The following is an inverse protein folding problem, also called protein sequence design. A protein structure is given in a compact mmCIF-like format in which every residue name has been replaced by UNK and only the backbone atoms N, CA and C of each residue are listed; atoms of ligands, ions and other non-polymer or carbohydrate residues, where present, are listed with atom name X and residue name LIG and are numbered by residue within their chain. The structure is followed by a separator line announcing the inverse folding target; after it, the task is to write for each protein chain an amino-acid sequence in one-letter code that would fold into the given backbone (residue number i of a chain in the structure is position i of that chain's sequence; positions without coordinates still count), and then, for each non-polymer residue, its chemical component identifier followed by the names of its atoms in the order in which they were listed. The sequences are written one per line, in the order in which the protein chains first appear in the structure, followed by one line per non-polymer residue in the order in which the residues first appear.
data_IF_072981870656
#
_entry.id   IF_072981870656
#
_cell.length_a   1.000
_cell.length_b   1.000
_cell.length_c   1.000
_cell.angle_alpha   90.00
_cell.angle_beta   90.00
_cell.angle_gamma   90.00
#
_symmetry.space_group_name_H-M   'P 1'
#
loop_
_entity.id
_entity.type
_entity.pdbx_description
1 polymer ?
#
# COMPACT_ATOMS: atom_id res chain seq x y z
N UNK A 1 10.48 -3.85 -26.39
CA UNK A 1 9.00 -3.74 -27.21
C UNK A 1 7.83 -4.36 -26.68
N UNK A 2 7.93 -5.45 -26.83
CA UNK A 2 6.91 -6.06 -25.95
C UNK A 2 5.98 -5.75 -24.54
N UNK A 3 7.00 -4.66 -23.73
CA UNK A 3 6.43 -3.77 -22.82
C UNK A 3 5.18 -3.44 -22.50
N UNK A 4 5.23 -2.58 -24.13
CA UNK A 4 4.31 -1.44 -24.09
C UNK A 4 2.86 -2.25 -24.55
N UNK A 5 3.21 -3.21 -25.29
CA UNK A 5 2.15 -3.92 -25.84
C UNK A 5 0.67 -4.18 -25.25
N UNK A 6 0.80 -4.95 -24.03
CA UNK A 6 0.11 -5.04 -22.90
C UNK A 6 -0.88 -3.90 -22.81
N UNK A 7 -0.28 -2.89 -22.78
CA UNK A 7 -1.05 -1.21 -22.68
C UNK A 7 -1.47 -1.47 -24.14
N UNK A 8 -1.36 -1.49 -25.22
CA UNK A 8 -2.15 -0.77 -26.60
C UNK A 8 -3.26 -2.06 -26.53
N UNK A 9 -3.07 -3.18 -26.52
CA UNK A 9 -3.98 -3.86 -26.61
C UNK A 9 -5.09 -3.37 -25.66
N UNK A 10 -5.16 -2.45 -24.53
CA UNK A 10 -6.53 -2.03 -23.22
C UNK A 10 -7.16 -1.24 -24.76
N UNK A 11 -8.41 -0.93 -24.59
CA UNK A 11 -9.28 -0.07 -25.04
C UNK A 11 -9.51 1.50 -24.33
N UNK A 12 -10.10 2.14 -24.89
CA UNK A 12 -10.33 3.49 -24.12
C UNK A 12 -10.45 3.58 -22.59
N UNK A 13 -12.10 2.87 -22.24
CA UNK A 13 -12.48 2.68 -21.40
C UNK A 13 -11.08 1.81 -20.02
N UNK A 14 -11.08 0.60 -20.55
CA UNK A 14 -10.25 0.12 -19.59
C UNK A 14 -8.86 0.74 -19.04
N UNK A 15 -8.54 2.03 -20.76
CA UNK A 15 -7.24 2.69 -20.16
C UNK A 15 -7.47 3.43 -19.00
N UNK A 16 -8.49 4.14 -19.21
CA UNK A 16 -9.18 5.43 -18.03
C UNK A 16 -9.09 4.42 -16.72
N UNK A 17 -9.81 3.42 -16.80
CA UNK A 17 -10.27 3.02 -15.79
C UNK A 17 -8.76 2.48 -14.61
N UNK A 18 -8.00 1.88 -15.12
CA UNK A 18 -6.84 1.66 -14.98
C UNK A 18 -6.15 2.31 -14.32
N UNK A 19 -6.17 3.50 -15.19
CA UNK A 19 -4.94 4.42 -15.09
C UNK A 19 -5.74 5.53 -13.61
N UNK A 20 -7.00 5.97 -13.56
CA UNK A 20 -8.27 5.94 -12.11
C UNK A 20 -7.82 5.21 -11.60
N UNK A 21 -7.60 3.77 -11.27
CA UNK A 21 -7.51 2.59 -10.30
C UNK A 21 -5.86 3.12 -9.34
N UNK A 22 -4.97 3.43 -10.60
CA UNK A 22 -3.67 3.46 -10.16
C UNK A 22 -3.31 4.94 -9.56
N UNK A 23 -3.94 5.85 -10.12
CA UNK A 23 -3.44 7.30 -9.55
C UNK A 23 -4.46 7.13 -8.11
N UNK A 24 -5.54 6.47 -7.69
CA UNK A 24 -6.30 6.25 -6.65
C UNK A 24 -5.53 5.65 -5.90
N UNK A 25 -4.15 4.86 -5.92
CA UNK A 25 -3.58 4.01 -5.42
C UNK A 25 -2.26 5.25 -4.58
N UNK A 26 -1.90 5.61 -5.92
CA UNK A 26 -0.85 6.31 -5.95
C UNK A 26 -0.86 7.89 -4.74
N UNK A 27 -2.24 8.52 -5.24
CA UNK A 27 -2.03 9.38 -4.47
C UNK A 27 -2.55 9.36 -2.79
N UNK A 28 -3.61 8.10 -2.73
CA UNK A 28 -3.75 7.78 -1.20
C UNK A 28 -2.11 7.43 -0.41
N UNK A 29 -1.56 6.58 -1.45
CA UNK A 29 -0.18 6.10 -0.47
C UNK A 29 0.64 7.80 -0.35
N UNK A 30 0.06 8.82 -1.39
CA UNK A 30 1.34 9.90 -1.10
C UNK A 30 0.48 10.75 -0.16
N UNK A 31 -0.21 10.77 0.22
CA UNK A 31 -1.44 11.68 1.23
C UNK A 31 -0.55 10.88 3.00
N UNK A 32 -0.64 9.54 2.42
CA UNK A 32 0.34 8.86 3.51
C UNK A 32 1.62 9.40 4.03
N UNK A 33 2.40 8.87 2.92
CA UNK A 33 4.10 9.65 3.06
C UNK A 33 4.07 10.80 3.43
N UNK A 34 3.41 11.79 3.30
CA UNK A 34 3.31 13.45 3.79
C UNK A 34 3.53 13.46 5.23
N UNK A 35 2.70 12.84 5.99
CA UNK A 35 2.70 12.33 7.26
C UNK A 35 3.89 12.06 7.84
N UNK A 36 4.78 11.15 7.03
CA UNK A 36 6.18 10.48 7.43
C UNK A 36 7.35 11.61 7.49
N UNK A 37 6.97 12.54 6.61
CA UNK A 37 8.15 13.37 5.95
C UNK A 37 7.81 14.57 6.68
N UNK A 38 6.78 14.99 7.32
CA UNK A 38 6.53 15.73 8.36
C UNK A 38 6.29 15.67 9.46
N UNK A 39 6.71 14.54 10.28
CA UNK A 39 6.75 14.14 11.73
C UNK A 39 7.36 15.25 12.62
N UNK A 40 8.36 15.31 12.16
CA UNK A 40 9.72 16.30 13.09
C UNK A 40 8.53 17.61 12.75
N UNK A 41 8.27 18.06 11.71
CA UNK A 41 7.73 19.41 11.71
C UNK A 41 6.10 19.29 12.50
N UNK A 42 5.73 19.06 12.26
CA UNK A 42 4.15 18.78 13.34
C UNK A 42 4.74 18.59 14.42
N UNK A 43 5.71 17.82 14.97
CA UNK A 43 6.17 17.52 16.64
C UNK A 43 6.88 18.65 17.04
N UNK A 44 7.49 19.44 16.53
CA UNK A 44 7.67 21.18 16.57
C UNK A 44 6.74 22.09 16.89
N UNK A 45 5.41 22.42 15.85
CA UNK A 45 4.50 22.92 15.81
C UNK A 45 3.30 22.54 17.32
N UNK A 46 3.35 21.33 17.44
CA UNK A 46 2.01 20.98 18.81
C UNK A 46 2.97 21.39 20.03
N UNK A 47 4.60 21.69 20.12
CA UNK A 47 5.69 21.26 21.06
C UNK A 47 5.44 19.82 21.62
N UNK A 48 5.22 18.53 21.06
CA UNK A 48 5.48 17.44 21.68
C UNK A 48 6.28 17.11 21.02
N UNK A 49 6.86 15.11 21.37
CA UNK A 49 7.86 14.33 21.24
C UNK A 49 7.49 13.59 20.24
N UNK A 50 8.62 13.51 19.05
CA UNK A 50 8.14 12.68 17.59
C UNK A 50 7.06 11.06 18.14
N UNK A 51 7.56 10.76 18.74
CA UNK A 51 6.55 9.38 19.30
C UNK A 51 5.10 9.83 19.60
N UNK A 52 4.24 10.81 19.95
CA UNK A 52 3.22 11.04 20.02
C UNK A 52 2.91 11.72 18.90
N UNK A 53 3.57 12.08 17.82
CA UNK A 53 3.00 12.22 16.22
C UNK A 53 2.91 11.17 15.66
N UNK A 54 3.69 10.53 15.94
CA UNK A 54 3.99 8.98 15.23
C UNK A 54 2.66 8.03 15.77
N UNK A 55 1.89 8.24 16.92
CA UNK A 55 0.81 8.00 16.76
C UNK A 55 -0.27 7.81 15.74
N UNK A 56 0.01 9.19 15.02
CA UNK A 56 -1.00 9.65 13.96
C UNK A 56 -1.04 7.88 13.14
N UNK A 57 0.27 7.76 12.86
CA UNK A 57 0.57 6.52 11.81
C UNK A 57 -0.28 5.25 12.08
N UNK A 58 0.31 5.07 13.47
CA UNK A 58 -0.68 4.14 14.52
C UNK A 58 -2.15 4.44 14.26
N UNK A 59 -3.09 5.15 14.15
CA UNK A 59 -4.10 5.18 14.54
C UNK A 59 -4.61 5.08 12.61
N UNK A 60 -4.06 5.80 11.57
CA UNK A 60 -3.89 5.82 10.09
C UNK A 60 -4.23 3.90 9.86
N UNK A 61 -3.24 3.40 10.21
CA UNK A 61 -3.02 2.10 10.10
C UNK A 61 -4.09 1.05 10.45
N UNK A 62 -4.28 1.57 11.74
CA UNK A 62 -5.42 0.62 12.56
C UNK A 62 -6.70 0.84 11.93
N UNK A 63 -7.47 2.02 11.65
CA UNK A 63 -8.29 2.19 11.26
C UNK A 63 -8.75 1.49 9.67
N UNK A 64 -7.68 1.28 8.89
CA UNK A 64 -8.02 0.93 8.07
C UNK A 64 -8.90 -0.47 7.62
N UNK A 65 -8.51 -1.05 8.40
CA UNK A 65 -9.41 -2.85 8.55
C UNK A 65 -11.16 -2.21 8.43
N UNK A 66 -11.34 -1.31 9.19
CA UNK A 66 -12.58 -0.54 9.74
C UNK A 66 -13.14 -0.46 8.40
N UNK A 67 -12.59 0.83 7.57
CA UNK A 67 -12.47 1.31 6.26
C UNK A 67 -12.82 0.26 4.89
N UNK A 68 -11.69 -0.81 4.77
CA UNK A 68 -11.57 -1.67 4.14
C UNK A 68 -13.24 -2.52 4.03
N UNK A 69 -13.71 -2.90 5.35
CA UNK A 69 -15.15 -3.64 5.75
C UNK A 69 -16.08 -2.75 4.90
N UNK A 70 -16.01 -1.31 4.98
CA UNK A 70 -17.23 -0.31 5.02
C UNK A 70 -17.57 -0.60 3.65
N UNK A 71 -16.65 -0.02 3.16
CA UNK A 71 -16.07 0.27 1.69
C UNK A 71 -16.38 -0.31 0.75
N UNK A 72 -15.53 -2.25 1.18
CA UNK A 72 -16.07 -3.08 0.52
C UNK A 72 -17.62 -3.27 0.34
N UNK A 73 -18.30 -3.26 1.39
CA UNK A 73 -19.87 -3.61 1.66
C UNK A 73 -20.59 -2.63 0.76
N UNK A 74 -19.81 -1.32 1.09
CA UNK A 74 -20.74 -0.37 -0.26
C UNK A 74 -20.52 -0.56 -1.50
N UNK A 75 -19.39 -0.56 -1.68
CA UNK A 75 -18.80 -1.29 -3.26
C UNK A 75 -19.62 -2.12 -3.48
N UNK A 76 -20.20 -3.49 -3.22
CA UNK A 76 -21.25 -4.63 -3.47
C UNK A 76 -22.75 -3.62 -3.80
N UNK A 77 -23.12 -2.58 -2.40
CA UNK A 77 -24.61 -2.19 -2.87
C UNK A 77 -24.64 -0.85 -4.15
N UNK A 78 -23.93 0.03 -4.02
CA UNK A 78 -23.79 1.23 -4.94
C UNK A 78 -23.01 1.03 -5.94
N UNK A 79 -22.08 -0.27 -6.57
CA UNK A 79 -20.87 0.00 -7.24
C UNK A 79 -19.79 0.41 -6.77
N UNK A 80 -18.63 -0.01 -7.55
CA UNK A 80 -16.95 0.66 -7.54
C UNK A 80 -16.91 1.33 -7.91
N UNK A 81 -17.37 1.94 -8.90
CA UNK A 81 -16.55 3.63 -9.07
C UNK A 81 -17.61 4.76 -8.14
N UNK A 82 -18.52 4.75 -7.97
CA UNK A 82 -19.00 5.40 -6.93
C UNK A 82 -18.76 5.41 -5.73
N UNK A 83 -18.43 4.25 -5.50
CA UNK A 83 -17.70 4.01 -3.74
C UNK A 83 -16.40 4.38 -3.83
N UNK A 84 -15.35 4.35 -5.03
CA UNK A 84 -14.14 4.98 -5.13
C UNK A 84 -14.10 6.65 -5.14
N UNK A 85 -14.91 7.08 -5.70
CA UNK A 85 -15.21 8.21 -5.88
C UNK A 85 -15.70 8.93 -4.16
N UNK A 86 -16.52 8.16 -3.59
CA UNK A 86 -16.77 8.64 -1.93
C UNK A 86 -15.30 8.35 -0.98
N UNK A 87 -14.42 7.50 -1.52
CA UNK A 87 -13.02 6.88 -0.93
C UNK A 87 -12.36 8.25 -0.62
N UNK A 88 -12.27 8.76 -2.59
CA UNK A 88 -11.15 9.71 -2.83
C UNK A 88 -11.63 11.04 -2.07
N UNK A 89 -12.86 11.32 -1.56
CA UNK A 89 -13.50 12.54 -1.38
C UNK A 89 -13.32 12.86 0.08
N UNK A 90 -13.60 11.39 0.80
CA UNK A 90 -13.67 11.02 2.17
C UNK A 90 -11.74 11.29 2.71
N UNK A 91 -11.26 10.72 2.42
CA UNK A 91 -9.39 11.00 2.60
C UNK A 91 -9.09 12.73 2.13
N UNK A 92 -9.31 13.00 0.91
CA UNK A 92 -8.84 13.93 0.82
C UNK A 92 -9.43 15.23 2.04
N UNK A 93 -10.72 15.27 2.20
CA UNK A 93 -11.44 16.10 2.89
C UNK A 93 -10.85 15.64 4.52
N UNK A 94 -10.41 14.80 4.97
CA UNK A 94 -9.98 14.04 6.27
C UNK A 94 -8.25 14.93 6.13
N UNK A 95 -7.90 14.88 5.35
CA UNK A 95 -6.37 15.50 4.60
C UNK A 95 -6.42 16.91 4.87
N UNK A 96 -7.35 17.44 4.66
CA UNK A 96 -7.51 18.72 4.48
C UNK A 96 -7.66 19.39 6.00
N UNK A 97 -8.97 18.61 6.76
CA UNK A 97 -8.88 18.49 7.90
C UNK A 97 -8.03 18.81 9.14
N UNK A 98 -6.66 17.66 8.37
CA UNK A 98 -5.62 17.57 9.28
C UNK A 98 -4.70 18.76 9.15
N UNK A 99 -4.84 19.10 7.75
CA UNK A 99 -3.97 20.47 7.82
C UNK A 99 -3.82 21.84 8.75
N UNK A 100 -5.34 22.13 9.49
CA UNK A 100 -6.27 22.68 10.34
C UNK A 100 -6.64 22.29 11.65
N UNK A 101 -5.60 21.18 11.84
CA UNK A 101 -6.34 21.14 13.37
C UNK A 101 -5.35 21.77 13.74
N UNK A 102 -5.92 22.04 15.52
CA UNK A 102 -5.41 23.07 16.30
C UNK A 102 -4.58 22.02 17.42
N UNK A 103 -5.09 21.20 17.31
CA UNK A 103 -4.08 20.00 18.80
C UNK A 103 -3.96 19.13 18.17
N UNK A 104 -3.02 18.38 18.81
CA UNK A 104 -2.69 16.71 18.49
C UNK A 104 -3.69 15.77 18.71
N UNK A 105 -4.08 16.26 19.63
CA UNK A 105 -5.67 15.03 19.97
C UNK A 105 -6.48 15.12 18.14
N UNK A 106 -6.72 16.33 17.90
CA UNK A 106 -7.59 16.56 16.86
C UNK A 106 -7.24 16.35 15.60
N UNK A 107 -5.50 16.23 15.72
CA UNK A 107 -5.11 15.77 14.42
C UNK A 107 -5.11 14.42 14.28
N UNK A 108 -4.74 13.80 15.63
CA UNK A 108 -5.19 12.40 15.90
C UNK A 108 -6.13 11.81 15.52
N UNK A 109 -7.46 12.20 16.07
CA UNK A 109 -8.60 11.82 15.55
C UNK A 109 -8.91 11.85 13.85
N UNK A 110 -8.18 12.94 13.13
CA UNK A 110 -8.73 13.79 12.12
C UNK A 110 -7.73 12.23 11.09
N UNK A 111 -6.62 11.60 11.27
CA UNK A 111 -5.42 10.71 11.03
C UNK A 111 -6.50 9.37 11.34
N UNK A 112 -7.31 9.15 12.19
CA UNK A 112 -7.86 8.00 11.87
C UNK A 112 -9.25 8.02 11.39
N UNK A 113 -9.95 8.82 10.89
CA UNK A 113 -11.06 9.23 10.32
C UNK A 113 -10.26 8.94 8.87
N UNK A 114 -9.07 9.87 8.47
CA UNK A 114 -8.44 9.66 7.12
C UNK A 114 -7.99 8.01 6.91
N UNK A 115 -7.86 7.19 7.87
CA UNK A 115 -7.58 5.67 8.03
C UNK A 115 -8.53 4.92 7.60
N UNK A 116 -9.60 5.18 7.70
CA UNK A 116 -11.00 4.75 7.62
C UNK A 116 -11.64 5.06 6.10
N UNK A 117 -11.16 6.02 5.74
CA UNK A 117 -11.28 6.28 4.44
C UNK A 117 -10.37 5.82 3.28
N UNK A 118 -9.50 5.85 3.70
CA UNK A 118 -8.05 5.17 2.92
C UNK A 118 -8.03 3.59 2.58
N UNK A 119 -8.92 3.15 4.02
CA UNK A 119 -8.79 1.36 3.80
C UNK A 119 -9.90 0.90 2.57
N UNK A 120 -10.55 1.12 2.28
CA UNK A 120 -11.56 1.07 1.04
C UNK A 120 -10.52 1.26 -0.45
N UNK A 121 -9.95 1.97 -0.41
CA UNK A 121 -9.16 3.04 -2.02
C UNK A 121 -8.84 1.49 -2.18
N UNK A 122 -7.46 0.49 -1.90
CA UNK A 122 -7.11 -0.60 -3.02
C UNK A 122 -7.95 -1.32 -3.15
N UNK A 123 -9.35 -1.85 -1.95
CA UNK A 123 -9.64 -3.15 -2.41
C UNK A 123 -10.99 -2.65 -3.47
N UNK A 124 -11.45 -1.14 -3.41
CA UNK A 124 -12.42 -1.00 -4.26
C UNK A 124 -11.78 -1.03 -5.90
N UNK A 125 -10.49 0.07 -5.75
CA UNK A 125 -9.64 -0.11 -6.94
C UNK A 125 -9.10 -0.82 -7.61
N UNK A 126 -8.81 -2.32 -6.70
CA UNK A 126 -8.47 -3.35 -7.65
C UNK A 126 -9.45 -4.56 -8.06
N UNK A 127 -10.98 -4.23 -7.54
CA UNK A 127 -12.03 -4.81 -7.85
C UNK A 127 -12.40 -4.51 -9.26
N UNK A 128 -12.46 -2.79 -8.82
CA UNK A 128 -12.61 -1.84 -10.39
C UNK A 128 -11.70 -2.14 -11.28
N UNK A 129 -10.21 -2.86 -11.32
CA UNK A 129 -9.54 -2.84 -12.36
C UNK A 129 -9.41 -4.06 -12.64
N UNK A 130 -9.59 -4.87 -12.03
CA UNK A 130 -9.23 -6.38 -12.24
C UNK A 130 -10.86 -7.22 -13.46
N UNK A 131 -11.68 -6.64 -12.85
CA UNK A 131 -13.20 -6.89 -12.96
C UNK A 131 -13.49 -5.86 -15.05
N UNK A 132 -12.58 -5.33 -15.01
CA UNK A 132 -12.33 -4.30 -16.32
C UNK A 132 -11.35 -4.75 -17.30
N UNK A 133 -10.61 -5.43 -16.88
CA UNK A 133 -9.05 -5.83 -17.82
C UNK A 133 -9.28 -7.47 -18.30
N UNK A 134 -8.58 -7.43 -19.20
CA UNK A 134 -8.69 -8.45 -20.11
C UNK A 134 -7.89 -9.43 -18.98
N UNK A 135 -8.38 -10.80 -18.77
CA UNK A 135 -7.57 -12.12 -17.69
C UNK A 135 -6.48 -12.20 -17.99
N UNK A 136 -6.24 -12.22 -19.37
CA UNK A 136 -4.50 -12.58 -20.17
C UNK A 136 -3.74 -11.80 -19.39
N UNK A 137 -3.71 -10.77 -19.04
CA UNK A 137 -2.91 -9.61 -18.79
C UNK A 137 -2.62 -9.40 -17.46
N UNK A 138 -3.97 -9.87 -16.88
CA UNK A 138 -4.11 -9.83 -15.01
C UNK A 138 -2.59 -9.54 -14.20
N UNK A 139 -1.83 -10.28 -14.59
CA UNK A 139 -0.58 -10.29 -13.86
C UNK A 139 0.48 -9.04 -13.75
N UNK A 140 0.78 -8.74 -15.10
CA UNK A 140 1.22 -7.64 -15.54
C UNK A 140 0.43 -6.20 -14.48
N UNK A 141 -0.83 -5.86 -15.08
CA UNK A 141 -1.71 -4.90 -14.43
C UNK A 141 -1.58 -4.70 -12.93
N UNK A 142 -1.19 -6.08 -12.26
CA UNK A 142 -1.41 -6.35 -10.83
C UNK A 142 -0.24 -5.71 -10.38
N UNK A 143 0.53 -6.11 -10.79
CA UNK A 143 2.27 -5.89 -10.09
C UNK A 143 2.18 -4.42 -10.65
N UNK A 144 2.06 -3.66 -12.06
CA UNK A 144 1.37 -2.09 -11.75
C UNK A 144 0.67 -1.39 -11.07
N UNK A 145 -0.23 -1.97 -10.59
CA UNK A 145 -1.42 -1.04 -9.87
C UNK A 145 -0.79 -1.38 -8.19
N UNK A 146 -0.19 -2.44 -7.74
CA UNK A 146 0.48 -2.10 -6.31
C UNK A 146 1.94 -1.09 -6.72
N UNK A 147 2.48 -0.97 -7.62
CA UNK A 147 3.81 0.39 -7.27
C UNK A 147 2.61 1.73 -7.47
N UNK A 148 1.60 1.95 -7.70
CA UNK A 148 1.20 3.16 -7.08
C UNK A 148 1.78 3.58 -5.85
N UNK A 149 2.16 2.54 -5.35
CA UNK A 149 2.17 2.66 -3.62
C UNK A 149 3.89 3.59 -3.61
N UNK A 150 4.37 2.69 -4.43
CA UNK A 150 5.59 3.94 -4.67
C UNK A 150 5.81 4.69 -5.29
N UNK A 151 4.93 4.66 -6.18
CA UNK A 151 5.24 6.09 -7.07
C UNK A 151 4.52 7.18 -5.53
N UNK A 152 3.15 7.10 -5.22
CA UNK A 152 3.25 7.88 -4.07
C UNK A 152 4.06 8.20 -3.27
N UNK A 153 5.00 7.46 -2.77
CA UNK A 153 6.19 7.46 -1.90
C UNK A 153 7.28 8.93 -2.43
N UNK A 154 7.30 8.77 -3.86
CA UNK A 154 8.34 9.10 -4.66
C UNK A 154 7.90 10.86 -4.74
N UNK A 155 6.50 10.73 -5.55
CA UNK A 155 5.40 11.87 -5.15
C UNK A 155 5.91 12.83 -4.00
N UNK A 156 5.73 12.50 -3.13
CA UNK A 156 5.84 12.78 -1.26
C UNK A 156 7.16 13.32 -1.34
N UNK A 157 8.34 12.52 -1.47
CA UNK A 157 9.52 12.84 -1.34
C UNK A 157 10.01 13.95 -2.11
N UNK A 158 9.69 14.23 -3.58
CA UNK A 158 9.75 15.04 -4.41
C UNK A 158 9.21 16.32 -3.77
N UNK A 159 8.01 16.21 -3.37
CA UNK A 159 7.11 17.09 -2.89
C UNK A 159 8.47 18.15 -1.56
N UNK A 160 8.17 16.95 -0.34
CA UNK A 160 8.95 17.23 0.40
C UNK A 160 10.31 17.90 0.33
N UNK A 161 11.17 17.45 -0.71
CA UNK A 161 12.32 17.97 -0.95
C UNK A 161 12.23 19.51 -1.90
N UNK A 162 11.18 19.44 -2.93
CA UNK A 162 11.58 20.58 -3.37
C UNK A 162 10.88 21.86 -2.95
N UNK A 163 9.63 21.52 -1.94
CA UNK A 163 8.93 23.10 -1.62
C UNK A 163 9.22 22.77 0.01
N UNK A 164 9.03 22.13 0.61
CA UNK A 164 8.98 22.05 2.01
C UNK A 164 9.88 23.15 2.70
N UNK A 165 11.14 23.16 2.40
CA UNK A 165 12.36 24.51 2.65
C UNK A 165 12.13 25.74 2.01
N UNK A 166 10.98 25.88 1.35
CA UNK A 166 10.87 27.51 0.64
C UNK A 166 9.72 28.02 1.22
N UNK A 167 8.98 26.51 2.22
CA UNK A 167 7.94 27.05 2.85
C UNK A 167 7.72 28.14 4.07
N UNK A 168 8.16 29.23 4.13
CA UNK A 168 8.14 29.91 6.13
C UNK A 168 7.08 30.28 5.94
N UNK A 169 5.95 29.75 6.25
CA UNK A 169 4.79 30.77 6.42
C UNK A 169 5.34 30.21 8.34
N UNK A 170 3.70 31.21 8.76
CA UNK A 170 3.43 31.36 10.10
C UNK A 170 1.85 30.75 10.70
N UNK A 171 1.81 30.31 11.34
CA UNK A 171 0.09 30.04 11.73
C UNK A 171 -0.55 28.89 11.02
N UNK A 172 -1.21 29.26 10.04
CA UNK A 172 -2.15 28.31 9.48
C UNK A 172 -1.06 27.81 7.97
N UNK A 173 -0.07 28.72 7.85
CA UNK A 173 0.43 28.57 6.53
C UNK A 173 1.91 28.00 7.04
N UNK A 174 1.91 27.59 8.07
CA UNK A 174 3.56 26.47 8.65
C UNK A 174 3.58 25.62 7.48
N UNK A 175 4.72 25.51 7.10
CA UNK A 175 5.06 24.10 6.11
C UNK A 175 4.40 22.82 6.07
N UNK A 176 4.36 22.11 7.19
CA UNK A 176 3.63 20.58 6.85
C UNK A 176 2.29 21.04 7.07
N UNK A 177 1.43 22.41 7.40
CA UNK A 177 0.17 22.24 7.06
C UNK A 177 -0.56 22.66 5.75
N UNK A 178 0.75 23.24 5.01
CA UNK A 178 0.87 23.62 3.16
C UNK A 178 0.97 22.08 2.80
N UNK A 179 1.91 21.73 3.35
CA UNK A 179 2.09 20.12 2.34
C UNK A 179 0.54 19.19 2.38
N UNK A 180 -0.05 19.29 3.60
CA UNK A 180 -1.37 18.66 3.99
C UNK A 180 -2.43 19.30 3.34
N UNK A 181 -2.64 20.75 2.78
CA UNK A 181 -3.62 21.32 2.15
C UNK A 181 -2.89 20.60 0.58
N UNK A 182 -1.91 20.53 0.41
CA UNK A 182 -1.78 20.16 -1.30
C UNK A 182 -1.72 18.94 -1.14
N UNK A 183 -2.33 17.68 -0.02
CA UNK A 183 -2.41 16.54 0.02
C UNK A 183 -4.13 16.68 -0.43
N UNK A 184 -4.75 17.66 -0.38
CA UNK A 184 -6.25 17.42 -0.58
C UNK A 184 -6.44 17.42 -1.88
N UNK A 185 -5.71 17.54 -3.40
CA UNK A 185 -5.61 17.92 -4.52
C UNK A 185 -5.84 16.35 -5.08
N UNK A 186 -5.77 15.64 -4.77
CA UNK A 186 -6.40 14.20 -5.03
C UNK A 186 -8.02 13.98 -5.26
N UNK A 187 -8.86 14.93 -4.25
CA UNK A 187 -10.17 15.17 -4.71
C UNK A 187 -10.15 15.27 -6.02
N UNK A 188 -9.66 16.17 -6.72
CA UNK A 188 -9.67 16.13 -7.98
C UNK A 188 -9.34 15.05 -9.35
N UNK A 189 -9.36 14.11 -8.75
CA UNK A 189 -9.51 13.01 -9.64
C UNK A 189 -10.75 12.11 -9.50
N UNK A 190 -11.40 12.96 -9.23
CA UNK A 190 -13.13 12.83 -8.88
C UNK A 190 -13.63 12.81 -9.94
N UNK A 191 -13.49 13.90 -10.92
CA UNK A 191 -13.87 14.54 -12.08
C UNK A 191 -13.33 13.44 -13.47
N UNK A 192 -12.46 12.91 -12.73
CA UNK A 192 -12.01 11.78 -14.03
C UNK A 192 -12.54 10.83 -13.61
N UNK A 193 -12.65 10.20 -12.80
CA UNK A 193 -13.43 8.91 -12.36
C UNK A 193 -15.01 9.61 -12.78
N UNK A 194 -15.41 10.58 -12.72
CA UNK A 194 -17.00 11.09 -13.19
C UNK A 194 -17.39 10.56 -14.16
N UNK A 195 -16.30 11.42 -15.33
CA UNK A 195 -16.42 11.50 -16.74
C UNK A 195 -16.03 10.33 -17.84
N UNK A 196 -15.12 9.74 -17.02
CA UNK A 196 -13.97 9.25 -17.85
C UNK A 196 -14.13 7.67 -17.66
N UNK A 197 -14.64 7.23 -16.27
CA UNK A 197 -14.33 5.54 -16.12
C UNK A 197 -15.90 5.54 -15.77
N UNK A 198 -15.91 4.26 -16.26
CA UNK A 198 -17.51 3.21 -16.58
C UNK A 198 -17.20 2.65 -14.98
N UNK A 199 -18.63 1.81 -14.77
CA UNK A 199 -18.66 1.25 -13.54
C UNK A 199 -18.24 -0.66 -13.96
N UNK A 200 -17.91 -0.86 -13.19
CA UNK A 200 -17.63 -2.48 -13.60
C UNK A 200 -18.96 -3.67 -14.55
N UNK A 201 -18.10 -4.07 -15.71
CA UNK A 201 -19.28 -4.95 -16.43
C UNK A 201 -19.52 -6.06 -15.79
N UNK A 202 -18.64 -6.55 -14.69
CA UNK A 202 -19.44 -8.01 -13.87
C UNK A 202 -20.44 -7.22 -12.45
N UNK A 203 -20.33 -6.49 -12.22
CA UNK A 203 -21.08 -5.70 -11.04
C UNK A 203 -22.48 -5.57 -12.02
N UNK A 204 -22.37 -4.64 -13.08
CA UNK A 204 -23.50 -4.84 -14.34
C UNK A 204 -24.35 -5.70 -14.38
N UNK A 205 -23.76 -6.73 -14.72
CA UNK A 205 -24.13 -8.27 -15.19
C UNK A 205 -25.19 -8.53 -14.40
N UNK A 206 -24.57 -8.62 -12.87
CA UNK A 206 -24.88 -9.00 -11.73
C UNK A 206 -26.24 -8.52 -11.01
N UNK A 207 -26.50 -7.18 -12.16
CA UNK A 207 -27.86 -6.18 -11.34
C UNK A 207 -28.83 -6.84 -13.11
N UNK A 208 -28.58 -6.75 -14.41
CA UNK A 208 -29.31 -7.15 -15.42
C UNK A 208 -30.28 -8.31 -14.88
N UNK A 209 -29.87 -9.31 -14.31
CA UNK A 209 -30.65 -10.58 -14.17
C UNK A 209 -31.86 -10.86 -13.48
N UNK A 210 -32.95 -10.30 -13.59
CA UNK A 210 -34.25 -10.31 -13.03
C UNK A 210 -34.39 -10.48 -11.83
N UNK A 211 -35.37 -9.36 -11.67
CA UNK A 211 -36.13 -9.64 -10.19
C UNK A 211 -36.27 -10.11 -9.16
N UNK A 212 -35.82 -11.81 -9.52
CA UNK A 212 -36.40 -12.64 -8.82
C UNK A 212 -35.28 -13.52 -8.02
N UNK A 213 -34.03 -13.23 -8.76
CA UNK A 213 -33.13 -13.46 -7.67
C UNK A 213 -32.32 -12.36 -7.05
N UNK A 214 -32.90 -11.22 -7.13
CA UNK A 214 -31.74 -10.07 -6.34
C UNK A 214 -32.16 -10.11 -4.73
N UNK A 215 -33.35 -11.26 -4.40
CA UNK A 215 -33.71 -11.28 -3.05
C UNK A 215 -32.31 -12.06 -2.21
N UNK A 216 -31.53 -13.04 -2.86
CA UNK A 216 -30.81 -13.85 -2.39
C UNK A 216 -29.34 -13.92 -2.55
N UNK A 217 -28.83 -12.81 -2.82
CA UNK A 217 -27.01 -12.67 -2.73
C UNK A 217 -27.46 -11.97 -1.13
N UNK A 218 -27.29 -12.49 -0.44
CA UNK A 218 -26.89 -12.38 1.05
C UNK A 218 -25.79 -11.49 1.28
N UNK A 219 -25.68 -10.42 1.69
CA UNK A 219 -24.34 -9.07 1.84
C UNK A 219 -23.80 -10.07 2.78
N UNK A 220 -22.35 -9.78 1.78
CA UNK A 220 -21.04 -10.55 2.33
C UNK A 220 -21.01 -9.65 3.75
N UNK A 221 -21.87 -10.41 5.04
CA UNK A 221 -21.32 -10.18 6.21
C UNK A 221 -20.72 -11.09 7.17
N UNK A 222 -20.16 -10.66 8.26
CA UNK A 222 -19.28 -11.04 8.28
C UNK A 222 -19.08 -12.67 8.70
N UNK A 223 -20.12 -12.86 9.27
CA UNK A 223 -20.68 -14.47 9.08
C UNK A 223 -19.88 -15.20 7.75
N UNK A 224 -20.31 -14.42 6.51
CA UNK A 224 -20.41 -15.15 5.52
C UNK A 224 -18.40 -15.43 5.06
N UNK A 225 -17.97 -14.40 5.61
CA UNK A 225 -16.42 -14.21 5.47
C UNK A 225 -15.93 -15.62 6.50
N UNK A 226 -16.54 -15.60 7.90
CA UNK A 226 -16.12 -16.69 9.00
C UNK A 226 -16.76 -18.05 8.35
N UNK A 227 -17.28 -18.40 7.47
CA UNK A 227 -17.49 -19.46 6.55
C UNK A 227 -16.71 -20.11 5.64
N UNK A 228 -15.38 -19.04 5.48
CA UNK A 228 -13.95 -19.61 5.16
C UNK A 228 -12.73 -18.98 5.85
N UNK A 229 -13.27 -19.19 7.32
CA UNK A 229 -11.95 -18.97 8.30
C UNK A 229 -10.82 -19.53 8.18
N UNK A 230 -10.77 -21.07 7.74
CA UNK A 230 -9.28 -21.64 7.37
C UNK A 230 -8.71 -20.51 6.50
N UNK A 231 -9.30 -20.31 5.07
CA UNK A 231 -8.25 -19.27 3.86
C UNK A 231 -8.09 -17.76 4.76
N UNK A 232 -9.24 -17.47 5.10
CA UNK A 232 -9.32 -16.20 5.35
C UNK A 232 -7.71 -16.44 6.46
N UNK A 233 -7.71 -16.94 7.13
CA UNK A 233 -6.52 -16.93 8.71
C UNK A 233 -4.94 -16.97 8.02
N UNK A 234 -5.38 -18.13 6.90
CA UNK A 234 -3.97 -17.91 6.10
C UNK A 234 -3.84 -16.56 5.80
N UNK A 235 -4.64 -15.88 4.75
CA UNK A 235 -4.28 -15.04 3.98
C UNK A 235 -3.75 -13.41 5.27
N UNK A 236 -4.33 -13.57 6.60
CA UNK A 236 -4.03 -12.61 7.80
C UNK A 236 -2.68 -12.81 7.78
N UNK A 237 -2.27 -14.18 8.31
CA UNK A 237 -0.94 -14.34 8.50
C UNK A 237 0.36 -14.32 7.61
N UNK A 238 -0.48 -14.66 5.96
CA UNK A 238 0.36 -14.31 5.12
C UNK A 238 0.83 -12.64 5.10
N UNK A 239 -0.47 -11.71 4.94
CA UNK A 239 -0.10 -10.53 4.73
C UNK A 239 0.47 -10.07 5.58
N UNK A 240 0.32 -10.42 7.12
CA UNK A 240 0.59 -9.84 8.47
C UNK A 240 2.97 -9.90 7.95
N UNK A 241 3.07 -11.17 7.60
CA UNK A 241 4.28 -11.33 7.41
C UNK A 241 4.88 -10.22 6.25
N UNK A 242 3.95 -10.49 5.27
CA UNK A 242 4.65 -9.16 3.85
C UNK A 242 4.45 -8.00 4.55
N UNK A 243 3.51 -7.56 5.00
CA UNK A 243 3.41 -6.23 5.50
C UNK A 243 4.50 -5.58 6.77
N UNK A 244 4.73 -6.66 7.78
CA UNK A 244 6.28 -6.69 8.40
C UNK A 244 7.69 -6.44 7.59
N UNK A 245 7.66 -7.31 6.65
CA UNK A 245 8.67 -6.91 5.41
C UNK A 245 8.47 -6.42 4.83
N UNK A 246 7.56 -5.30 3.98
CA UNK A 246 7.60 -3.92 3.71
C UNK A 246 8.41 -2.73 4.24
N UNK A 247 6.69 -2.68 5.89
CA UNK A 247 7.40 -1.31 6.20
C UNK A 247 8.87 -1.95 7.43
N UNK A 248 9.04 -2.84 7.73
CA UNK A 248 9.96 -3.22 8.33
C UNK A 248 11.46 -2.77 7.46
N UNK A 249 11.44 -3.04 6.13
CA UNK A 249 12.75 -2.76 5.48
C UNK A 249 12.53 -0.90 5.01
N UNK A 250 11.44 -0.51 5.08
CA UNK A 250 11.07 1.41 4.45
C UNK A 250 10.73 2.23 5.58
N UNK A 251 10.06 2.06 6.40
CA UNK A 251 9.48 3.19 7.23
C UNK A 251 11.09 3.91 8.50
N UNK A 252 11.50 3.09 8.77
CA UNK A 252 12.84 3.74 8.92
C UNK A 252 14.42 3.99 8.75
N UNK A 253 13.95 3.46 7.38
CA UNK A 253 15.21 3.50 6.73
C UNK A 253 15.86 4.51 6.25
N UNK A 254 15.18 6.17 6.07
CA UNK A 254 15.34 6.92 6.00
C UNK A 254 16.21 7.25 7.66
N UNK A 255 15.66 7.02 8.89
CA UNK A 255 16.07 7.49 9.90
C UNK A 255 17.43 7.19 9.95
N UNK A 256 17.76 5.63 9.48
CA UNK A 256 18.86 5.21 9.90
C UNK A 256 19.99 5.66 8.85
N UNK A 257 19.59 6.37 7.50
CA UNK A 257 20.64 6.96 7.13
C UNK A 257 20.94 8.48 7.50
N UNK A 258 20.02 8.79 8.25
CA UNK A 258 19.84 10.06 9.10
C UNK A 258 21.45 10.20 10.29
N UNK A 259 20.94 8.77 10.48
CA UNK A 259 21.96 8.05 11.95
C UNK A 259 22.95 8.30 11.53
N UNK A 260 23.70 8.08 9.94
CA UNK A 260 24.90 8.14 9.60
C UNK A 260 25.28 9.58 9.03
N UNK A 261 24.03 10.82 9.29
CA UNK A 261 25.06 12.15 9.13
C UNK A 261 24.92 12.42 7.95
N UNK A 262 24.32 11.66 6.74
CA UNK A 262 23.84 12.22 5.30
C UNK A 262 23.32 13.25 5.23
N UNK A 263 23.83 14.38 4.90
CA UNK A 263 22.64 15.34 4.06
C UNK A 263 21.17 14.92 3.69
N UNK A 264 20.08 15.63 3.91
CA UNK A 264 18.86 15.67 3.11
C UNK A 264 18.98 15.00 2.13
N UNK A 265 19.75 15.67 1.20
CA UNK A 265 19.73 15.46 -0.57
C UNK A 265 20.56 14.03 -0.52
N UNK A 266 21.07 13.82 0.11
CA UNK A 266 21.77 12.04 -0.15
C UNK A 266 20.96 11.38 0.52
N UNK A 267 20.15 11.21 1.71
CA UNK A 267 19.14 10.37 2.05
C UNK A 267 18.03 10.29 1.29
N UNK A 268 17.39 11.23 0.43
CA UNK A 268 16.83 11.33 -0.18
C UNK A 268 16.75 10.81 -1.39
N UNK A 269 18.20 11.34 -2.01
CA UNK A 269 18.92 10.45 -3.56
C UNK A 269 18.85 8.86 -2.89
N UNK A 270 18.98 8.41 -1.83
CA UNK A 270 18.91 6.69 -1.36
C UNK A 270 18.09 6.28 -1.67
N UNK A 271 17.18 7.03 -0.83
CA UNK A 271 15.85 6.67 -1.00
C UNK A 271 14.87 6.53 -2.11
N UNK A 272 15.35 6.98 -3.20
CA UNK A 272 15.07 7.37 -4.53
C UNK A 272 15.10 6.47 -5.50
N UNK A 273 16.37 6.07 -4.70
CA UNK A 273 17.00 4.77 -5.82
C UNK A 273 16.51 3.23 -5.17
N UNK A 274 16.44 3.68 -3.98
CA UNK A 274 15.25 2.53 -3.49
C UNK A 274 14.38 1.98 -3.56
N UNK A 275 13.73 3.03 -4.40
CA UNK A 275 12.15 3.15 -4.65
C UNK A 275 12.36 3.08 -5.92
N UNK A 276 13.13 3.08 -6.67
CA UNK A 276 13.33 2.70 -8.25
C UNK A 276 13.78 1.18 -8.81
N UNK A 277 14.31 0.43 -7.83
CA UNK A 277 14.15 -0.86 -7.59
C UNK A 277 13.20 -1.57 -6.62
N UNK A 278 12.34 -1.15 -5.67
CA UNK A 278 11.05 -1.64 -6.33
C UNK A 278 10.02 -1.63 -6.96
N UNK A 279 9.90 -0.77 -7.54
CA UNK A 279 8.98 -0.58 -9.09
C UNK A 279 9.64 -1.40 -10.01
N UNK A 280 10.76 -1.27 -10.26
CA UNK A 280 11.99 -2.50 -11.35
C UNK A 280 11.50 -3.94 -10.45
N UNK A 281 11.52 -4.25 -9.32
CA UNK A 281 11.07 -5.49 -8.87
C UNK A 281 9.56 -6.03 -8.80
N UNK A 282 8.81 -4.95 -8.77
CA UNK A 282 7.10 -5.77 -8.63
C UNK A 282 7.19 -5.79 -10.27
N UNK A 283 7.29 -5.32 -11.16
CA UNK A 283 6.74 -5.19 -12.15
C UNK A 283 7.61 -6.94 -13.08
N UNK A 284 8.95 -7.16 -12.70
CA UNK A 284 9.81 -8.14 -12.93
C UNK A 284 9.03 -8.89 -12.22
N UNK A 285 9.06 -9.66 -11.33
CA UNK A 285 8.89 -10.52 -10.37
C UNK A 285 7.33 -11.03 -10.45
N UNK A 286 6.45 -9.67 -10.88
CA UNK A 286 4.89 -9.72 -11.21
C UNK A 286 4.65 -10.50 -12.13
N UNK A 287 5.77 -9.94 -13.88
CA UNK A 287 6.40 -10.88 -14.85
C UNK A 287 6.19 -12.68 -14.63
N UNK A 288 7.45 -12.48 -14.16
CA UNK A 288 8.25 -13.95 -13.69
C UNK A 288 7.04 -14.81 -13.20
N UNK A 289 5.83 -14.36 -12.57
CA UNK A 289 5.51 -15.31 -11.63
C UNK A 289 4.53 -15.92 -12.54
N UNK A 290 4.30 -15.12 -13.64
CA UNK A 290 3.20 -15.69 -14.62
C UNK A 290 3.58 -17.35 -15.24
N UNK A 291 5.19 -17.45 -15.25
CA UNK A 291 5.47 -18.49 -15.87
C UNK A 291 6.01 -19.16 -14.45
N UNK A 292 6.76 -18.65 -13.66
CA UNK A 292 7.67 -19.56 -13.16
C UNK A 292 6.54 -19.99 -11.21
N UNK A 293 5.68 -19.17 -11.34
CA UNK A 293 4.16 -19.59 -10.47
C UNK A 293 4.18 -19.04 -9.59
N UNK A 294 3.00 -18.19 -8.61
CA UNK A 294 3.31 -17.36 -7.48
C UNK A 294 4.02 -17.68 -6.50
N UNK A 295 3.90 -18.80 -5.61
CA UNK A 295 4.82 -19.16 -4.46
C UNK A 295 6.03 -18.82 -5.02
N UNK A 296 6.76 -19.43 -5.82
CA UNK A 296 8.17 -19.93 -5.86
C UNK A 296 8.94 -18.34 -6.72
N UNK A 297 8.23 -17.31 -6.98
CA UNK A 297 8.66 -16.27 -7.03
C UNK A 297 8.70 -15.56 -5.84
N UNK A 298 7.65 -15.47 -4.84
CA UNK A 298 7.17 -14.80 -3.81
C UNK A 298 8.77 -15.83 -2.91
N UNK A 299 8.76 -16.79 -2.88
CA UNK A 299 9.84 -17.50 -2.08
C UNK A 299 11.51 -17.13 -2.38
N UNK A 300 11.76 -17.12 -3.47
CA UNK A 300 12.72 -17.14 -4.25
C UNK A 300 13.39 -15.17 -3.99
N UNK A 301 12.48 -14.59 -4.08
CA UNK A 301 12.11 -13.05 -3.90
C UNK A 301 12.79 -12.31 -2.35
N UNK A 302 12.15 -13.65 -1.27
CA UNK A 302 12.35 -13.07 -0.04
C UNK A 302 13.63 -13.38 0.48
N UNK A 303 13.68 -14.96 -0.22
CA UNK A 303 15.10 -15.50 0.54
C UNK A 303 16.59 -14.90 -0.39
N UNK A 304 16.34 -14.05 -1.15
CA UNK A 304 17.51 -13.22 -2.15
C UNK A 304 17.45 -12.05 -1.34
N UNK A 305 16.15 -11.70 -0.51
CA UNK A 305 16.76 -9.74 0.30
C UNK A 305 17.81 -10.24 1.37
N UNK A 306 17.95 -11.15 1.83
CA UNK A 306 18.64 -11.85 3.08
C UNK A 306 20.00 -11.67 2.67
N UNK A 307 20.76 -11.79 1.34
CA UNK A 307 22.04 -11.67 0.99
C UNK A 307 22.56 -10.16 0.50
N UNK A 308 21.81 -9.18 0.74
CA UNK A 308 21.23 -7.97 0.45
C UNK A 308 21.94 -7.16 1.74
N UNK A 309 21.36 -7.55 3.08
CA UNK A 309 21.75 -7.04 3.91
C UNK A 309 23.32 -6.11 4.07
N UNK A 310 24.21 -7.30 3.82
CA UNK A 310 25.81 -6.47 3.89
C UNK A 310 25.78 -4.98 3.36
N UNK A 311 24.80 -5.10 1.98
CA UNK A 311 25.25 -4.01 1.68
C UNK A 311 24.41 -2.75 1.69
N UNK A 312 23.12 -3.20 2.23
CA UNK A 312 21.67 -2.26 2.52
C UNK A 312 21.87 -1.70 3.91
N UNK A 313 22.90 -2.09 5.23
CA UNK A 313 22.57 -1.89 6.14
C UNK A 313 23.55 -1.87 7.34
N UNK A 314 24.91 -2.58 6.84
CA UNK A 314 26.46 -2.56 7.34
C UNK A 314 27.35 -1.92 5.82
N UNK A 315 27.09 -1.26 4.70
CA UNK A 315 27.95 -0.66 4.17
C UNK A 315 28.17 0.90 5.24
N UNK A 316 29.11 1.68 4.65
CA UNK A 316 29.27 2.61 5.07
C UNK A 316 29.19 4.28 4.56
N UNK A 317 29.52 4.06 3.05
CA UNK A 317 28.98 4.65 1.41
C UNK A 317 27.46 5.03 1.38
N UNK A 318 27.41 5.93 0.92
CA UNK A 318 26.12 6.50 0.66
C UNK A 318 25.99 5.74 -0.81
N UNK A 319 27.07 5.26 -1.85
CA UNK A 319 27.07 4.70 -2.93
C UNK A 319 26.31 3.08 -2.61
N UNK A 320 26.49 2.64 -1.72
CA UNK A 320 26.76 1.43 -1.49
C UNK A 320 25.41 0.58 -1.01
N UNK A 321 24.70 1.88 -0.34
CA UNK A 321 23.65 2.02 0.96
C UNK A 321 22.53 2.06 -0.45
N UNK A 322 22.71 2.84 -1.56
CA UNK A 322 22.13 3.26 -2.32
C UNK A 322 21.61 1.72 -3.22
N UNK A 323 22.85 0.96 -3.43
CA UNK A 323 22.83 0.10 -4.20
C UNK A 323 22.04 -0.96 -3.22
N UNK A 324 22.51 -1.08 -1.94
CA UNK A 324 21.96 -1.84 -1.34
C UNK A 324 20.72 -2.02 -1.22
N UNK A 325 19.65 -0.65 -0.76
CA UNK A 325 18.31 -0.26 -1.19
C UNK A 325 17.91 -0.39 -2.24
N UNK A 326 18.67 -0.38 -3.72
CA UNK A 326 17.81 -0.98 -4.48
C UNK A 326 17.73 -2.11 -4.50
N UNK A 327 18.63 -2.97 -4.51
CA UNK A 327 18.49 -4.69 -4.45
C UNK A 327 17.43 -4.97 -3.39
N UNK A 328 17.39 -4.71 -2.35
CA UNK A 328 16.44 -4.79 -1.26
C UNK A 328 15.14 -4.76 -1.56
N UNK A 329 14.55 -3.23 -1.85
CA UNK A 329 13.59 -2.79 -2.33
C UNK A 329 12.90 -4.17 -3.91
N UNK A 330 13.81 -4.04 -4.80
CA UNK A 330 14.20 -4.98 -5.90
C UNK A 330 13.09 -6.24 -5.44
N UNK A 331 13.76 -6.61 -4.67
CA UNK A 331 13.10 -8.21 -4.09
C UNK A 331 12.19 -7.77 -3.00
N UNK A 332 11.65 -7.36 -1.86
CA UNK A 332 10.96 -6.84 -1.26
C UNK A 332 9.62 -6.58 -2.22
N UNK A 333 9.80 -5.36 -3.00
CA UNK A 333 8.13 -4.96 -3.70
C UNK A 333 8.03 -5.97 -5.02
N UNK A 334 9.36 -6.94 -5.09
CA UNK A 334 9.38 -7.73 -6.00
C UNK A 334 8.33 -8.82 -5.91
N UNK A 335 8.37 -9.43 -4.44
CA UNK A 335 7.37 -10.27 -4.11
C UNK A 335 6.05 -9.45 -3.28
N UNK A 336 6.14 -8.57 -3.30
CA UNK A 336 4.67 -7.90 -3.31
C UNK A 336 4.10 -7.52 -4.61
N UNK A 337 4.77 -7.25 -5.70
CA UNK A 337 4.51 -7.36 -7.09
C UNK A 337 3.50 -8.63 -7.71
N UNK A 338 3.15 -9.31 -6.79
CA UNK A 338 2.66 -11.02 -7.34
C UNK A 338 1.55 -11.04 -6.37
N UNK A 339 1.55 -10.23 -5.00
CA UNK A 339 0.52 -10.28 -3.92
C UNK A 339 -0.88 -10.18 -4.32
N UNK A 340 -1.36 -9.02 -5.41
CA UNK A 340 -2.06 -8.70 -5.50
C UNK A 340 -3.11 -9.90 -6.64
N UNK A 341 -2.28 -10.46 -7.69
CA UNK A 341 -2.89 -11.65 -7.94
C UNK A 341 -3.25 -13.16 -7.60
N UNK A 342 -1.90 -13.63 -6.73
CA UNK A 342 -2.04 -14.54 -5.56
C UNK A 342 -3.13 -14.16 -4.79
N UNK A 343 -3.33 -13.56 -3.86
CA UNK A 343 -4.37 -12.94 -3.15
C UNK A 343 -5.87 -13.46 -3.81
N UNK A 344 -6.19 -12.81 -5.26
CA UNK A 344 -7.34 -12.73 -5.92
C UNK A 344 -7.72 -14.43 -6.48
N UNK A 345 -6.50 -15.35 -6.55
CA UNK A 345 -6.80 -16.46 -6.91
C UNK A 345 -6.86 -17.42 -6.25
N UNK A 346 -6.75 -17.05 -4.89
CA UNK A 346 -6.43 -18.00 -3.49
C UNK A 346 -8.12 -17.95 -2.91
N UNK A 347 -8.53 -16.59 -3.16
CA UNK A 347 -10.19 -16.03 -2.70
C UNK A 347 -11.34 -17.01 -3.41
N UNK A 348 -11.98 -17.23 -2.69
CA UNK A 348 -13.18 -18.19 -3.21
C UNK A 348 -14.09 -16.59 -3.66
N UNK A 349 -15.06 -17.40 -4.67
CA UNK A 349 -15.64 -16.65 -5.68
C UNK A 349 -16.69 -15.62 -4.73
N UNK A 350 -17.77 -16.20 -3.68
CA UNK A 350 -18.52 -15.37 -3.00
C UNK A 350 -18.00 -14.41 -2.17
N UNK A 351 -16.75 -14.31 -1.35
CA UNK A 351 -15.55 -13.58 -0.76
C UNK A 351 -14.93 -12.48 -1.55
N UNK A 352 -14.44 -13.21 -2.85
CA UNK A 352 -13.13 -12.68 -3.77
C UNK A 352 -12.99 -11.18 -3.72
N UNK A 353 -14.19 -10.39 -3.37
CA UNK A 353 -13.98 -8.78 -3.77
C UNK A 353 -13.93 -8.16 -1.86
N UNK A 354 -14.03 -9.02 -1.26
CA UNK A 354 -13.70 -8.13 0.13
C UNK A 354 -12.58 -8.80 0.98
N UNK A 355 -12.38 -10.84 0.75
CA UNK A 355 -11.32 -11.21 1.95
C UNK A 355 -9.54 -10.50 1.14
N UNK A 356 -9.54 -10.64 -0.04
CA UNK A 356 -8.33 -10.14 -0.34
C UNK A 356 -7.40 -8.46 0.42
N UNK A 357 -8.55 -7.24 0.43
CA UNK A 357 -8.43 -6.06 1.20
C UNK A 357 -8.61 -6.49 2.32
N UNK A 358 -9.33 -6.99 2.81
CA UNK A 358 -9.83 -7.21 4.18
C UNK A 358 -8.86 -8.21 5.05
N UNK A 359 -7.62 -9.09 4.52
CA UNK A 359 -6.93 -9.89 5.24
C UNK A 359 -5.68 -8.81 5.09
N UNK A 360 -5.52 -7.98 4.25
CA UNK A 360 -4.48 -7.31 3.93
C UNK A 360 -4.32 -6.06 4.81
N UNK A 361 -6.07 -5.61 5.11
CA UNK A 361 -5.49 -3.92 6.46
C UNK A 361 -5.50 -5.10 7.52
N UNK A 362 -5.79 -6.03 7.89
CA UNK A 362 -5.81 -6.72 8.69
C UNK A 362 -3.97 -7.25 9.38
N UNK A 363 -3.46 -7.30 8.32
CA UNK A 363 -2.06 -7.63 8.23
C UNK A 363 -1.33 -6.47 8.66
N UNK A 364 -2.09 -5.06 8.02
CA UNK A 364 -1.10 -4.08 8.54
C UNK A 364 -1.26 -3.28 9.86
N UNK A 365 -2.90 -3.54 9.97
CA UNK A 365 -3.16 -3.42 11.87
C UNK A 365 -2.57 -4.56 12.72
N UNK A 366 -2.07 -5.51 12.85
CA UNK A 366 -1.04 -6.76 13.41
C UNK A 366 0.43 -6.05 13.56
N UNK A 367 1.02 -5.54 11.99
CA UNK A 367 2.09 -5.01 12.18
C UNK A 367 2.57 -3.56 12.67
N UNK A 368 1.19 -2.53 12.70
CA UNK A 368 1.73 -1.38 12.67
C UNK A 368 2.29 -0.64 13.89
N UNK A 369 2.58 -1.63 14.91
CA UNK A 369 4.10 -0.78 15.49
C UNK A 369 5.53 -1.79 15.30
N UNK A 370 5.57 -2.48 14.16
CA UNK A 370 6.93 -2.33 13.50
C UNK A 370 8.05 -2.02 13.97
N UNK A 371 7.49 -0.39 13.48
CA UNK A 371 8.66 0.39 13.79
C UNK A 371 8.83 0.98 15.08
N UNK A 372 7.74 0.68 15.72
CA UNK A 372 8.19 0.98 17.41
C UNK A 372 9.18 -0.18 18.02
N UNK A 373 8.94 -1.33 17.58
CA UNK A 373 9.88 -2.32 18.05
C UNK A 373 11.38 -2.29 17.52
N UNK A 374 11.44 -1.92 16.40
CA UNK A 374 12.85 -2.06 16.06
C UNK A 374 13.43 -0.70 16.92
N UNK A 375 12.75 0.50 16.85
CA UNK A 375 13.03 1.34 17.75
C UNK A 375 13.65 1.10 19.34
N UNK A 376 12.60 0.17 19.66
CA UNK A 376 12.96 -0.14 21.31
C UNK A 376 14.39 -0.65 21.07
N UNK A 377 14.29 -1.77 20.21
CA UNK A 377 15.14 -3.06 19.95
C UNK A 377 16.36 -2.33 19.94
N UNK A 378 16.74 -1.13 19.26
CA UNK A 378 17.70 -0.36 18.92
C UNK A 378 18.29 0.26 20.11
N UNK A 379 17.39 1.12 20.61
CA UNK A 379 17.40 1.58 21.56
C UNK A 379 18.04 1.10 23.25
N UNK A 380 17.88 -0.27 23.31
CA UNK A 380 18.32 -1.56 24.64
C UNK A 380 19.35 -2.22 24.29
N UNK A 381 19.86 -2.50 23.00
CA UNK A 381 20.93 -3.22 22.54
C UNK A 381 22.01 -2.63 21.91
N UNK A 382 21.68 -1.48 21.02
CA UNK A 382 22.95 -1.19 20.25
C UNK A 382 23.56 0.45 20.10
N UNK A 383 22.38 0.89 21.29
CA UNK A 383 22.95 2.24 21.85
C UNK A 383 22.29 3.20 20.85
N UNK A 384 21.54 2.68 20.21
CA UNK A 384 20.39 4.25 19.17
C UNK A 384 20.47 3.28 17.85
N UNK A 385 21.13 2.50 17.37
CA UNK A 385 21.75 1.92 16.33
C UNK A 385 21.15 0.84 15.59
N UNK A 386 20.29 1.36 14.35
CA UNK A 386 18.82 0.58 14.12
C UNK A 386 19.23 -0.45 13.11
N UNK A 387 20.68 -0.89 12.73
CA UNK A 387 21.44 -1.68 11.74
C UNK A 387 21.08 -2.80 12.23
N UNK A 388 20.99 -3.52 13.21
CA UNK A 388 20.72 -4.97 13.80
C UNK A 388 19.49 -5.26 13.51
N UNK A 389 18.40 -4.27 14.49
CA UNK A 389 16.94 -3.82 14.34
C UNK A 389 16.47 -4.36 12.74
N UNK A 390 17.10 -3.52 11.72
CA UNK A 390 16.47 -3.82 9.98
C UNK A 390 17.09 -5.07 9.67
N UNK A 391 18.45 -5.87 9.82
CA UNK A 391 19.09 -6.56 9.92
C UNK A 391 18.14 -7.92 10.21
N UNK A 392 17.78 -7.92 11.66
CA UNK A 392 16.96 -8.79 12.09
C UNK A 392 15.62 -9.47 11.29
N UNK A 393 14.82 -8.08 11.24
CA UNK A 393 13.76 -7.90 10.85
C UNK A 393 13.59 -8.66 9.22
N UNK A 394 14.84 -8.36 8.63
CA UNK A 394 14.59 -8.54 7.12
C UNK A 394 14.64 -10.38 7.01
N UNK A 395 15.93 -10.95 7.89
CA UNK A 395 15.90 -12.54 8.21
C UNK A 395 14.97 -12.94 8.70
N UNK A 396 14.64 -12.94 9.99
CA UNK A 396 13.17 -13.19 10.12
C UNK A 396 11.86 -13.67 9.47
N UNK A 397 11.29 -11.87 9.40
CA UNK A 397 10.29 -11.75 8.37
C UNK A 397 9.96 -12.40 7.05
N UNK A 398 11.61 -12.45 6.17
CA UNK A 398 12.33 -12.97 4.73
C UNK A 398 11.45 -14.48 5.47
N UNK A 399 12.70 -15.12 6.55
CA UNK A 399 12.04 -16.14 6.31
C UNK A 399 10.28 -16.80 6.48
N UNK A 400 10.32 -15.97 7.74
CA UNK A 400 8.47 -15.99 7.52
C UNK A 400 7.65 -16.09 6.18
N UNK A 401 8.02 -15.03 5.31
CA UNK A 401 7.39 -14.84 4.39
C UNK A 401 7.74 -16.41 3.54
N UNK A 402 9.04 -16.57 3.41
CA UNK A 402 9.26 -17.64 2.42
C UNK A 402 8.59 -19.15 3.07
N UNK A 403 8.68 -18.96 3.97
CA UNK A 403 7.99 -20.55 4.80
C UNK A 403 6.49 -20.73 4.82
N UNK A 404 5.63 -19.70 4.95
CA UNK A 404 4.45 -19.46 5.07
C UNK A 404 4.20 -19.01 3.58
N UNK A 405 4.89 -18.66 2.56
CA UNK A 405 4.05 -18.98 1.16
C UNK A 405 4.70 -20.34 0.74
N UNK A 406 5.84 -21.03 0.84
CA UNK A 406 5.96 -22.42 0.47
C UNK A 406 5.20 -23.22 1.04
N UNK A 407 4.18 -23.25 2.05
CA UNK A 407 3.28 -23.97 2.65
C UNK A 407 1.83 -23.89 2.04
N UNK A 408 1.62 -22.88 1.43
CA UNK A 408 0.80 -22.44 1.56
C UNK A 408 0.14 -23.07 -0.16
N UNK A 409 -1.43 -22.82 -0.51
CA UNK A 409 -1.97 -23.22 -1.58
C UNK A 409 -1.32 -22.70 -2.80
N UNK A 410 -1.08 -23.19 -3.90
CA UNK A 410 -0.96 -22.91 -5.34
C UNK A 410 -2.06 -22.43 -6.10
N UNK A 411 -2.45 -21.35 -6.62
CA UNK A 411 -3.45 -21.07 -7.44
C UNK A 411 -3.54 -20.67 -8.70
N UNK A 412 -1.90 -20.23 -9.26
CA UNK A 412 -2.12 -20.05 -10.67
C UNK A 412 -3.24 -20.64 -11.60
N UNK A 413 -3.56 -19.35 -12.30
CA UNK A 413 -4.57 -19.68 -13.21
C UNK A 413 -5.63 -19.75 -12.96
N UNK A 414 -6.07 -20.08 -11.79
CA UNK A 414 -7.71 -19.96 -10.95
C UNK A 414 -8.57 -19.28 -11.99
N UNK A 415 -9.59 -20.28 -12.57
CA UNK A 415 -10.50 -19.83 -13.61
C UNK A 415 -11.36 -18.99 -12.80
N UNK A 416 -11.33 -17.17 -12.65
CA UNK A 416 -11.87 -16.15 -11.77
C UNK A 416 -13.67 -16.51 -12.35
N UNK A 417 -14.07 -16.79 -13.61
CA UNK A 417 -15.42 -16.98 -13.61
C UNK A 417 -16.22 -18.22 -13.19
N UNK A 418 -15.38 -18.71 -12.82
CA UNK A 418 -16.08 -20.65 -12.46
C UNK A 418 -16.47 -20.09 -10.84
N UNK A 419 -17.94 -19.80 -10.77
CA UNK A 419 -19.14 -19.98 -9.39
C UNK A 419 -19.48 -20.97 -8.48
N UNK A 420 -18.48 -21.92 -8.43
CA UNK A 420 -18.72 -23.01 -7.76
C UNK A 420 -18.20 -22.82 -6.49
#
# INVERSE_FOLDING_TARGET
MAFFDEFHSLNRVQRHTFAACFLGWTLDAFDFFLLTFCLTAIATTFHVGRKQVAEALFWTLAMRPLGAFLFGALAERIGRRPTLMINVVAFSFFELLSAFAPTLHSFLVCRALFGIAMGGVWGVGAALAFETLPAKHRGFFSGLLQEGYVCGNLLAAALYGILFSHLHGHGIFVNWRVMFMIGALPSLLVFHLRFNVQESPAWLASRGHGTSELVQRELVTFRTVLGYAPIFLFLIVLMSAFTSFSHGTQDLYPTFLQDHKFSASVVGLVAAIGNIGALAGGICCGKISEHFGRRRTIVVAALLAIPMIPLWAWSHTAVMLAVGGFLMQFMVQGAWGVIPAHLTELSPGPVRAVLPGFAYQLGNLITARNAVFQETYANHHDGGSLKVALSATVVIVGLLVAVITAVGPEARGANLHDHT
#
